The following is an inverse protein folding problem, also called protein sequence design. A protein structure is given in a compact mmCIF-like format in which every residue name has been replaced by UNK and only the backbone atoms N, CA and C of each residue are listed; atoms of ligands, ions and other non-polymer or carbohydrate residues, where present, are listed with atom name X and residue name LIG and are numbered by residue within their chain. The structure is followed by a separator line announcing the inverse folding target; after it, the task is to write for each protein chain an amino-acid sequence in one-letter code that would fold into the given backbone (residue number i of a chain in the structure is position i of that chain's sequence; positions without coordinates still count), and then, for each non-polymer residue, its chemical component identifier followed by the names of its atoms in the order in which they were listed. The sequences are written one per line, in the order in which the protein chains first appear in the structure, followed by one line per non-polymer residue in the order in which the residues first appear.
data_IF_447980360069
#
_entry.id   IF_447980360069
#
_cell.length_a   1.000
_cell.length_b   1.000
_cell.length_c   1.000
_cell.angle_alpha   90.00
_cell.angle_beta   90.00
_cell.angle_gamma   90.00
#
_symmetry.space_group_name_H-M   'P 1'
#
loop_
_entity.id
_entity.type
_entity.pdbx_description
1 polymer ?
#
# COMPACT_ATOMS: atom_id res chain seq x y z
N UNK A 1 8.39 7.37 42.09
CA UNK A 1 8.98 6.96 40.89
C UNK A 1 8.46 5.44 39.84
N UNK A 2 8.37 4.67 40.77
CA UNK A 2 8.54 3.21 39.74
C UNK A 2 6.62 2.93 39.39
N UNK A 3 5.87 3.41 39.51
CA UNK A 3 4.72 3.30 38.92
C UNK A 3 4.90 4.85 37.44
N UNK A 4 5.23 5.43 37.11
CA UNK A 4 5.93 6.23 36.05
C UNK A 4 5.89 5.49 34.90
N UNK A 5 7.04 4.71 35.51
CA UNK A 5 7.29 3.48 34.28
C UNK A 5 6.45 2.49 33.87
N UNK A 6 6.28 1.76 35.00
CA UNK A 6 4.78 0.90 34.79
C UNK A 6 3.73 1.30 33.56
N UNK A 7 3.35 2.68 33.97
CA UNK A 7 2.26 3.68 33.17
C UNK A 7 2.71 3.41 31.92
N UNK A 8 3.65 4.04 31.73
CA UNK A 8 4.67 4.38 30.20
C UNK A 8 4.22 2.82 29.25
N UNK A 9 4.90 1.91 30.20
CA UNK A 9 5.00 0.33 29.82
C UNK A 9 3.61 0.00 28.72
N UNK A 10 2.24 -0.03 29.98
CA UNK A 10 0.98 0.05 29.70
C UNK A 10 0.45 0.60 28.23
N UNK A 11 0.81 2.07 28.68
CA UNK A 11 0.55 2.64 27.07
C UNK A 11 1.21 2.66 26.23
N UNK A 12 2.59 2.13 25.97
CA UNK A 12 2.63 1.67 25.01
C UNK A 12 2.47 0.38 24.32
N UNK A 13 2.27 -0.86 25.59
CA UNK A 13 1.37 -1.90 24.95
C UNK A 13 0.38 -1.60 24.12
N UNK A 14 -0.86 -0.65 24.69
CA UNK A 14 -1.99 -0.12 23.85
C UNK A 14 -1.77 0.52 23.13
N UNK A 15 -1.08 1.18 22.82
CA UNK A 15 -0.59 2.11 21.49
C UNK A 15 0.08 1.51 20.14
N UNK A 16 0.77 0.30 20.51
CA UNK A 16 1.64 -0.50 19.71
C UNK A 16 1.08 -1.61 19.58
N UNK A 17 0.15 -2.28 20.32
CA UNK A 17 -0.46 -4.02 20.62
C UNK A 17 -1.24 -4.27 19.46
N UNK A 18 -2.08 -3.03 18.81
CA UNK A 18 -2.96 -3.17 17.36
C UNK A 18 -2.55 -2.29 16.27
N UNK A 19 -1.13 -2.81 15.93
CA UNK A 19 -1.31 -2.84 14.41
C UNK A 19 -1.81 -4.01 13.65
N UNK A 20 -2.97 -4.19 14.32
CA UNK A 20 -4.44 -4.65 12.97
C UNK A 20 -4.25 -3.20 11.92
N UNK A 21 -3.41 -2.77 11.43
CA UNK A 21 -3.54 -1.65 10.06
C UNK A 21 -4.33 -2.41 9.15
N UNK A 22 -5.81 -2.21 9.35
CA UNK A 22 -6.74 -2.78 7.82
C UNK A 22 -5.60 -1.61 6.98
N UNK A 23 -5.57 -2.34 5.56
CA UNK A 23 -5.12 -1.87 4.66
C UNK A 23 -5.56 -0.35 4.31
N UNK A 24 -4.96 0.72 4.03
CA UNK A 24 -5.75 2.19 3.98
C UNK A 24 -6.50 1.49 2.34
N UNK A 25 -7.64 2.23 2.84
CA UNK A 25 -8.11 1.78 1.33
C UNK A 25 -7.83 2.66 -0.21
N UNK A 26 -7.02 3.71 0.09
CA UNK A 26 -6.34 4.52 -0.68
C UNK A 26 -5.16 3.58 -1.47
N UNK A 27 -4.97 2.96 -0.87
CA UNK A 27 -3.26 2.15 -1.39
C UNK A 27 -3.94 0.67 -2.09
N UNK A 28 -4.99 0.25 -1.14
CA UNK A 28 -5.56 -1.10 -1.66
C UNK A 28 -6.42 -1.02 -3.40
N UNK A 29 -6.81 0.29 -3.24
CA UNK A 29 -7.64 0.84 -4.69
C UNK A 29 -6.08 0.99 -5.58
N UNK A 30 -5.19 1.54 -5.29
CA UNK A 30 -3.94 1.71 -5.99
C UNK A 30 -3.00 0.98 -6.54
N UNK A 31 -3.22 -0.68 -6.03
CA UNK A 31 -2.82 -1.55 -5.94
C UNK A 31 -3.39 -2.31 -6.92
N UNK A 32 -4.88 -2.57 -6.99
CA UNK A 32 -5.95 -3.07 -7.15
C UNK A 32 -5.83 -2.30 -8.99
N UNK A 33 -5.53 -0.96 -8.84
CA UNK A 33 -5.57 -0.30 -10.23
C UNK A 33 -4.00 -0.68 -11.54
N UNK A 34 -3.27 -0.73 -10.14
CA UNK A 34 -1.61 -1.01 -10.95
C UNK A 34 -1.24 -2.07 -11.15
N UNK A 35 -1.91 -3.32 -10.87
CA UNK A 35 -1.98 -4.46 -11.10
C UNK A 35 -2.68 -4.90 -12.38
N UNK A 36 -4.09 -4.51 -12.57
CA UNK A 36 -5.02 -4.90 -13.40
C UNK A 36 -5.49 -3.78 -14.12
N UNK A 37 -5.17 -2.60 -14.52
CA UNK A 37 -6.03 -1.65 -15.03
C UNK A 37 -4.93 -0.65 -15.90
N UNK A 38 -5.18 -0.06 -16.65
CA UNK A 38 -4.42 0.85 -17.83
C UNK A 38 -3.66 1.80 -17.15
N UNK A 39 -2.32 2.24 -18.00
CA UNK A 39 -1.73 3.62 -17.43
C UNK A 39 -2.26 4.67 -17.15
N UNK A 40 -3.46 5.06 -17.99
CA UNK A 40 -4.77 6.13 -17.65
C UNK A 40 -5.03 5.89 -16.38
N UNK A 41 -5.60 4.76 -16.17
CA UNK A 41 -5.62 4.82 -14.95
C UNK A 41 -5.33 4.78 -13.87
N UNK A 42 -4.20 4.40 -13.66
CA UNK A 42 -2.95 4.03 -12.70
C UNK A 42 -2.81 5.97 -12.68
N UNK A 43 -2.14 6.80 -13.63
CA UNK A 43 -2.03 7.99 -13.78
C UNK A 43 -3.19 8.91 -13.42
N UNK A 44 -4.89 8.53 -13.25
CA UNK A 44 -5.76 9.59 -12.64
C UNK A 44 -6.07 8.75 -10.97
N UNK A 45 -5.42 7.73 -10.76
CA UNK A 45 -5.27 8.00 -9.44
C UNK A 45 -4.27 8.09 -8.66
N UNK A 46 -2.83 8.10 -9.21
CA UNK A 46 -2.04 8.86 -8.75
C UNK A 46 -1.71 10.22 -8.67
N UNK A 47 -2.61 10.73 -9.88
CA UNK A 47 -2.62 12.37 -9.81
C UNK A 47 -3.01 12.62 -8.66
N UNK A 48 -4.27 12.31 -7.68
CA UNK A 48 -5.01 12.33 -6.40
C UNK A 48 -3.77 12.67 -5.23
N UNK A 49 -2.52 12.19 -5.32
CA UNK A 49 -1.91 12.11 -4.25
C UNK A 49 -0.68 13.15 -4.37
N UNK A 50 -0.98 13.90 -5.78
CA UNK A 50 0.29 14.87 -5.91
C UNK A 50 1.62 14.49 -5.52
N UNK A 51 1.98 13.77 -6.04
CA UNK A 51 3.05 12.79 -6.36
C UNK A 51 4.41 14.04 -7.23
N UNK A 52 5.34 13.84 -6.84
CA UNK A 52 6.39 14.33 -8.00
C UNK A 52 6.57 13.52 -9.29
N UNK A 53 6.69 14.34 -10.07
CA UNK A 53 6.63 13.74 -11.57
C UNK A 53 7.31 12.63 -11.82
N UNK A 54 8.48 12.71 -10.97
CA UNK A 54 9.66 11.70 -11.00
C UNK A 54 9.04 10.27 -10.16
N UNK A 55 8.09 9.77 -9.29
CA UNK A 55 7.44 9.17 -8.73
C UNK A 55 6.40 8.47 -9.89
N UNK A 56 6.19 9.28 -10.23
CA UNK A 56 4.87 8.58 -11.46
C UNK A 56 5.61 8.19 -12.62
N UNK A 57 6.88 8.98 -13.02
CA UNK A 57 7.62 7.98 -14.20
C UNK A 57 8.03 6.56 -13.42
N UNK A 58 8.65 6.63 -12.59
CA UNK A 58 9.34 5.40 -11.59
C UNK A 58 8.02 3.90 -11.74
N UNK A 59 6.75 4.54 -11.41
CA UNK A 59 5.82 3.81 -10.64
C UNK A 59 5.30 3.27 -12.45
N UNK A 60 4.99 3.66 -13.27
CA UNK A 60 4.83 3.51 -14.79
C UNK A 60 6.03 2.56 -15.70
N UNK A 61 7.24 2.26 -15.08
CA UNK A 61 8.14 2.07 -15.46
C UNK A 61 8.19 0.32 -14.38
N UNK A 62 8.04 0.79 -13.44
CA UNK A 62 7.58 -0.72 -12.76
C UNK A 62 6.03 -1.84 -13.16
N UNK A 63 4.98 -0.41 -13.36
CA UNK A 63 3.74 -1.07 -14.15
C UNK A 63 4.12 -2.01 -15.39
N UNK A 64 5.01 -1.20 -16.30
CA UNK A 64 5.39 -2.04 -17.93
C UNK A 64 6.26 -2.97 -17.37
N UNK A 65 7.21 -3.63 -16.42
CA UNK A 65 7.32 -4.77 -16.23
C UNK A 65 6.25 -5.86 -15.24
N UNK A 66 5.65 -5.29 -14.92
CA UNK A 66 4.33 -6.20 -13.50
C UNK A 66 3.12 -6.22 -15.01
N UNK A 67 3.31 -5.52 -16.28
CA UNK A 67 2.08 -5.77 -16.85
C UNK A 67 2.59 -7.12 -18.07
N UNK A 68 3.92 -7.67 -18.34
CA UNK A 68 4.57 -8.79 -18.56
C UNK A 68 4.14 -9.72 -17.88
N UNK A 69 3.49 -9.81 -16.38
CA UNK A 69 3.38 -10.84 -15.47
C UNK A 69 2.12 -11.44 -16.22
N UNK A 70 1.39 -12.98 -16.39
CA UNK A 70 0.85 -13.74 -16.86
C UNK A 70 -0.20 -12.94 -15.47
N UNK A 71 -1.84 -13.18 -15.95
CA UNK A 71 -3.14 -12.62 -15.72
C UNK A 71 -3.19 -13.15 -14.16
N UNK A 72 -3.70 -14.75 -13.88
CA UNK A 72 -3.59 -15.71 -12.90
C UNK A 72 -1.76 -15.55 -11.85
N UNK A 73 -0.82 -15.09 -11.84
CA UNK A 73 0.35 -14.62 -11.60
C UNK A 73 -0.48 -13.26 -10.45
N UNK A 74 -0.82 -12.11 -11.32
CA UNK A 74 -0.98 -10.78 -10.77
C UNK A 74 -2.09 -10.98 -9.60
N UNK A 75 -2.93 -12.06 -10.33
CA UNK A 75 -4.12 -12.46 -9.12
C UNK A 75 -3.54 -13.38 -7.93
N UNK A 76 -2.82 -14.11 -7.92
CA UNK A 76 -2.41 -14.47 -6.40
C UNK A 76 -1.49 -13.61 -6.09
N UNK A 77 -0.42 -12.54 -6.41
CA UNK A 77 0.32 -10.80 -5.93
C UNK A 77 -1.31 -10.69 -4.92
N UNK A 78 -2.31 -10.15 -5.87
CA UNK A 78 -3.35 -9.38 -4.98
C UNK A 78 -3.88 -10.38 -3.60
N UNK A 79 -4.09 -11.78 -4.18
CA UNK A 79 -4.52 -12.29 -2.77
C UNK A 79 -3.56 -12.92 -1.76
N UNK A 80 -2.18 -12.57 -1.91
CA UNK A 80 -1.28 -12.94 -1.08
C UNK A 80 -1.19 -11.08 0.30
N UNK A 81 -1.13 -10.08 -0.53
CA UNK A 81 -1.27 -8.24 -0.22
C UNK A 81 -2.45 -8.24 0.40
N UNK A 82 -3.34 -8.96 1.07
CA UNK A 82 -4.46 -9.03 1.32
C UNK A 82 -4.96 -10.03 2.93
N UNK A 83 -3.73 -10.64 3.48
CA UNK A 83 -3.80 -11.73 4.12
C UNK A 83 -3.16 -11.47 5.11
#
# INVERSE_FOLDING_TARGET
MRLSVCLLMVSLALCCYQAHALVCPAVASEITVFLFLSDAAVNLQVAKLNPPPEALAAKLEVKHCTDQISFKKRLSLKKSWWK
#
